data_IF_530764425420
#
_entry.id   IF_530764425420
#
_cell.length_a   1.000
_cell.length_b   1.000
_cell.length_c   1.000
_cell.angle_alpha   90.00
_cell.angle_beta   90.00
_cell.angle_gamma   90.00
#
_symmetry.space_group_name_H-M   'P 1'
#
loop_
_entity.id
_entity.type
_entity.pdbx_description
1 polymer ?
#
# COMPACT_ATOMS: atom_id res chain seq x y z
N UNK A 1 4.24 2.00 -18.08
CA UNK A 1 4.33 0.39 -18.79
C UNK A 1 5.36 0.06 -18.23
N UNK A 2 7.21 0.67 -17.66
CA UNK A 2 7.86 -0.04 -17.40
C UNK A 2 8.16 -0.70 -16.17
N UNK A 3 7.44 -0.40 -15.61
CA UNK A 3 6.76 -0.93 -13.68
C UNK A 3 5.79 -2.36 -14.25
N UNK A 4 5.16 -2.48 -14.99
CA UNK A 4 4.23 -3.39 -15.48
C UNK A 4 4.76 -4.61 -15.77
N UNK A 5 6.02 -4.54 -16.58
CA UNK A 5 6.70 -5.58 -16.92
C UNK A 5 7.49 -6.26 -15.92
N UNK A 6 8.16 -5.65 -14.76
CA UNK A 6 8.56 -6.57 -13.44
C UNK A 6 7.07 -7.58 -12.99
N UNK A 7 6.60 -6.99 -13.34
CA UNK A 7 5.11 -8.07 -12.95
C UNK A 7 4.38 -9.09 -13.46
N UNK A 8 5.56 -9.33 -14.82
CA UNK A 8 5.52 -10.43 -15.38
C UNK A 8 3.54 -10.82 -15.50
N UNK A 9 3.06 -10.15 -15.62
CA UNK A 9 1.85 -9.94 -16.25
C UNK A 9 1.56 -10.15 -17.93
N UNK A 10 1.01 -10.90 -18.42
CA UNK A 10 1.06 -10.94 -20.04
C UNK A 10 0.10 -10.12 -20.57
N UNK A 11 0.25 -9.76 -21.72
CA UNK A 11 -1.05 -8.48 -22.33
C UNK A 11 -2.27 -8.96 -22.00
N UNK A 12 -2.47 -9.89 -22.28
CA UNK A 12 -4.01 -10.53 -21.61
C UNK A 12 -4.46 -10.03 -20.37
N UNK A 13 -4.10 -10.42 -19.52
CA UNK A 13 -4.16 -10.06 -18.20
C UNK A 13 -3.89 -9.02 -18.07
N UNK A 14 -3.70 -7.63 -18.48
CA UNK A 14 -3.18 -6.26 -18.21
C UNK A 14 -4.60 -6.00 -18.50
N UNK A 15 -5.44 -6.52 -19.15
CA UNK A 15 -6.95 -6.42 -19.23
C UNK A 15 -8.17 -6.18 -17.76
N UNK A 16 -7.28 -6.81 -16.84
CA UNK A 16 -8.32 -7.19 -15.81
C UNK A 16 -7.48 -5.79 -14.43
N UNK A 17 -8.36 -5.31 -14.16
CA UNK A 17 -8.02 -4.08 -13.12
C UNK A 17 -7.75 -5.40 -11.74
N UNK A 18 -8.09 -6.09 -11.45
CA UNK A 18 -7.95 -6.92 -10.37
C UNK A 18 -6.67 -7.29 -10.77
N UNK A 19 -6.10 -8.13 -11.90
CA UNK A 19 -5.03 -8.92 -12.00
C UNK A 19 -3.57 -7.45 -11.94
N UNK A 20 -4.10 -6.20 -12.25
CA UNK A 20 -3.36 -5.44 -12.64
C UNK A 20 -3.10 -4.33 -11.03
N UNK A 21 -4.40 -4.17 -10.01
CA UNK A 21 -3.97 -3.66 -9.13
C UNK A 21 -3.36 -4.68 -8.08
N UNK A 22 -3.39 -5.89 -8.05
CA UNK A 22 -2.54 -6.68 -7.27
C UNK A 22 -1.08 -6.83 -7.94
N UNK A 23 -0.57 -6.66 -9.12
CA UNK A 23 0.42 -6.16 -9.73
C UNK A 23 1.11 -4.95 -8.72
N UNK A 24 0.05 -4.33 -8.56
CA UNK A 24 0.88 -3.17 -8.66
C UNK A 24 1.32 -2.65 -7.22
N UNK A 25 0.23 -3.05 -6.00
CA UNK A 25 0.54 -3.51 -4.59
C UNK A 25 2.30 -4.24 -4.76
N UNK A 26 2.77 -5.33 -5.74
CA UNK A 26 3.83 -6.44 -5.70
C UNK A 26 5.03 -5.16 -6.00
N UNK A 27 4.94 -4.38 -7.10
CA UNK A 27 5.88 -4.09 -8.69
C UNK A 27 6.62 -2.73 -7.21
N UNK A 28 5.61 -1.94 -6.42
CA UNK A 28 5.81 -0.90 -5.73
C UNK A 28 7.11 -0.87 -4.74
N UNK A 29 7.22 -2.19 -4.14
CA UNK A 29 8.22 -2.38 -2.77
C UNK A 29 9.22 -3.31 -4.12
N UNK A 30 10.57 -3.41 -2.99
CA UNK A 30 11.44 -3.93 -3.87
C UNK A 30 11.63 -5.26 -3.34
N UNK A 31 10.80 -6.37 -2.28
CA UNK A 31 11.25 -7.06 -1.65
C UNK A 31 11.70 -8.60 -2.58
N UNK A 32 10.92 -8.55 -3.59
CA UNK A 32 10.91 -9.58 -4.21
C UNK A 32 11.24 -9.62 -5.60
N UNK A 33 11.42 -8.44 -6.17
CA UNK A 33 11.64 -7.84 -7.47
C UNK A 33 11.95 -7.12 -7.25
N UNK A 34 13.43 -6.31 -8.48
CA UNK A 34 13.55 -5.33 -8.51
C UNK A 34 12.74 -3.85 -8.69
N UNK A 35 11.86 -3.58 -7.83
CA UNK A 35 10.65 -2.70 -7.85
C UNK A 35 10.58 -1.37 -7.55
N UNK A 36 9.98 -0.61 -7.15
CA UNK A 36 10.05 0.99 -6.68
C UNK A 36 10.71 1.21 -6.20
N UNK A 37 10.52 0.78 -4.66
CA UNK A 37 11.19 1.33 -3.61
C UNK A 37 11.59 0.34 -2.60
N UNK A 38 12.69 0.85 -1.71
CA UNK A 38 13.10 0.03 -0.86
C UNK A 38 12.59 0.42 1.22
N UNK A 39 12.03 -0.69 1.52
CA UNK A 39 11.37 0.05 2.51
C UNK A 39 12.75 0.34 3.85
N UNK A 40 12.45 1.27 4.86
CA UNK A 40 13.28 1.63 5.57
C UNK A 40 12.72 2.51 7.10
N UNK A 41 12.39 1.23 8.04
CA UNK A 41 12.38 1.65 9.57
C UNK A 41 12.93 2.22 10.54
N UNK A 42 14.38 1.97 10.32
CA UNK A 42 15.63 1.89 10.95
C UNK A 42 16.06 3.36 11.63
N UNK A 43 15.58 4.73 11.20
CA UNK A 43 16.12 5.61 11.35
C UNK A 43 17.59 5.89 10.90
N UNK A 44 18.11 5.15 9.74
CA UNK A 44 19.52 5.20 9.22
C UNK A 44 19.33 5.25 8.01
N UNK A 45 18.84 6.66 7.30
CA UNK A 45 18.98 7.03 5.65
C UNK A 45 20.51 7.33 5.17
N UNK A 46 21.75 7.12 5.56
CA UNK A 46 22.99 7.83 5.38
C UNK A 46 23.03 7.54 3.36
N UNK A 47 22.65 6.12 3.16
CA UNK A 47 23.04 5.81 1.48
C UNK A 47 21.68 5.82 0.99
N UNK A 48 20.63 6.70 1.17
CA UNK A 48 19.79 7.20 0.45
C UNK A 48 18.85 8.45 0.91
N UNK A 49 17.68 8.44 0.38
CA UNK A 49 16.97 10.35 0.95
C UNK A 49 16.17 9.08 2.50
N UNK A 50 15.77 9.83 3.07
CA UNK A 50 14.67 9.81 4.27
C UNK A 50 13.45 10.17 4.00
N UNK A 51 12.80 8.80 4.46
CA UNK A 51 11.37 8.86 3.67
C UNK A 51 10.70 10.10 4.08
N UNK A 52 10.71 10.70 5.11
CA UNK A 52 9.89 12.15 5.47
C UNK A 52 10.43 13.26 4.31
N UNK A 53 11.80 13.14 3.68
CA UNK A 53 12.07 14.24 2.93
C UNK A 53 11.45 14.08 1.45
N UNK A 54 10.75 13.20 0.87
CA UNK A 54 9.95 13.13 0.27
C UNK A 54 8.88 14.18 -0.05
N UNK A 55 9.05 14.78 -1.11
CA UNK A 55 7.69 15.93 -1.01
C UNK A 55 6.73 15.73 -2.28
N UNK A 56 7.04 14.47 -2.93
CA UNK A 56 6.21 13.71 -4.01
C UNK A 56 6.22 12.39 -4.67
N UNK A 57 5.82 12.03 -5.46
CA UNK A 57 6.24 10.61 -6.41
C UNK A 57 7.19 10.69 -7.60
N UNK A 58 6.74 11.75 -7.86
CA UNK A 58 7.32 11.88 -9.54
C UNK A 58 9.62 11.88 -9.34
N UNK A 59 9.57 12.52 -8.07
CA UNK A 59 10.92 12.65 -7.99
C UNK A 59 11.47 11.18 -7.86
N UNK A 60 10.72 9.67 -6.92
CA UNK A 60 11.20 8.61 -7.04
C UNK A 60 11.20 8.32 -8.62
N UNK A 61 10.07 8.14 -9.01
CA UNK A 61 9.86 7.49 -10.47
C UNK A 61 11.15 8.38 -11.30
N UNK A 62 11.22 9.70 -11.41
CA UNK A 62 12.51 9.90 -12.29
C UNK A 62 13.36 9.53 -12.07
N UNK A 63 14.12 9.30 -10.43
CA UNK A 63 15.19 8.71 -10.27
C UNK A 63 15.16 6.90 -10.69
N UNK A 64 14.25 6.72 -10.23
CA UNK A 64 13.86 4.94 -11.31
C UNK A 64 14.52 4.97 -12.41
N UNK A 65 13.99 6.11 -12.78
CA UNK A 65 14.37 5.67 -14.69
C UNK A 65 15.57 6.06 -14.57
N UNK A 66 16.32 6.85 -14.07
CA UNK A 66 17.39 7.77 -14.37
C UNK A 66 18.66 6.79 -14.00
N UNK A 67 18.63 5.75 -12.51
CA UNK A 67 19.17 4.70 -12.11
C UNK A 67 19.42 3.29 -13.35
N UNK A 68 18.46 3.22 -14.05
CA UNK A 68 18.11 2.26 -15.12
C UNK A 68 17.40 1.01 -14.64
N UNK A 69 16.58 1.48 -13.61
CA UNK A 69 15.75 0.71 -12.98
C UNK A 69 15.80 -0.01 -11.71
N UNK A 70 16.74 0.36 -10.91
CA UNK A 70 17.60 0.06 -9.92
C UNK A 70 16.54 0.73 -8.77
N UNK A 71 15.97 0.02 -7.87
CA UNK A 71 15.79 0.80 -6.69
C UNK A 71 15.57 1.73 -5.90
N UNK A 72 14.85 2.81 -5.27
CA UNK A 72 14.89 3.92 -5.04
C UNK A 72 14.76 3.36 -3.20
N UNK A 73 15.83 4.11 -3.04
CA UNK A 73 16.03 4.15 -1.13
C UNK A 73 16.00 5.35 -0.79
N UNK A 74 14.78 5.89 0.37
CA UNK A 74 13.60 4.68 0.96
C UNK A 74 12.69 5.41 0.67
N UNK A 75 11.74 4.63 1.64
CA UNK A 75 9.86 4.66 1.33
C UNK A 75 9.75 4.16 2.71
N UNK A 76 8.42 4.52 3.26
CA UNK A 76 8.02 3.94 4.33
C UNK A 76 6.35 4.09 3.66
N UNK A 77 5.76 4.00 4.63
CA UNK A 77 3.93 3.56 3.87
C UNK A 77 3.59 4.44 3.12
N UNK A 78 3.49 5.74 3.69
CA UNK A 78 2.72 6.94 2.94
C UNK A 78 3.46 7.01 1.75
N UNK A 79 5.42 6.76 1.75
CA UNK A 79 5.80 7.00 0.21
C UNK A 79 5.13 6.06 -0.37
N UNK A 80 5.11 4.73 0.03
CA UNK A 80 4.82 3.71 -1.06
C UNK A 80 3.54 3.72 -1.53
N UNK A 81 2.33 4.38 -0.44
CA UNK A 81 0.63 4.82 -0.75
C UNK A 81 0.78 6.01 -1.68
N UNK A 82 1.60 6.91 -1.73
CA UNK A 82 1.94 8.32 -3.09
C UNK A 82 2.32 7.94 -4.23
N UNK A 83 3.14 6.77 -3.95
CA UNK A 83 3.43 6.19 -5.08
C UNK A 83 2.54 5.16 -5.94
N UNK A 84 2.00 4.55 -5.63
CA UNK A 84 0.76 3.62 -5.86
C UNK A 84 -0.09 4.89 -6.77
N UNK A 85 -0.75 5.82 -5.83
CA UNK A 85 -2.20 6.36 -6.64
C UNK A 85 -1.57 7.63 -7.68
N UNK A 86 -0.56 8.14 -8.05
CA UNK A 86 -0.57 9.43 -8.46
C UNK A 86 -1.47 9.65 -9.68
N UNK A 87 -1.86 11.05 -10.13
CA UNK A 87 -2.36 11.28 -11.43
C UNK A 87 -1.40 12.34 -11.82
N UNK A 88 -1.28 13.01 -12.80
CA UNK A 88 -0.78 14.40 -13.31
C UNK A 88 -1.63 14.18 -14.59
N UNK A 89 -3.29 14.38 -14.77
CA UNK A 89 -3.55 14.69 -16.27
C UNK A 89 -4.00 15.51 -15.99
N UNK A 90 -3.48 16.26 -17.34
CA UNK A 90 -3.70 17.50 -17.85
C UNK A 90 -4.15 16.91 -19.60
N UNK A 91 -5.21 16.13 -19.50
CA UNK A 91 -5.92 15.50 -20.79
C UNK A 91 -7.22 16.40 -21.08
N UNK A 92 -6.66 17.38 -22.22
CA UNK A 92 -8.01 18.13 -22.76
C UNK A 92 -7.82 17.49 -24.38
N UNK A 93 -8.71 16.60 -24.14
CA UNK A 93 -9.07 16.24 -25.66
C UNK A 93 -10.39 17.14 -26.08
N UNK A 94 -9.90 17.40 -27.15
CA UNK A 94 -11.41 17.76 -28.55
C UNK A 94 -10.27 17.98 -29.72
N UNK A 95 -10.48 17.30 -30.46
CA UNK A 95 -9.48 17.43 -32.48
C UNK A 95 -10.76 17.05 -33.21
N UNK A 96 -11.19 18.47 -33.86
CA UNK A 96 -11.46 17.61 -35.03
C UNK A 96 -10.27 18.83 -36.15
N UNK A 97 -9.97 17.85 -36.78
CA UNK A 97 -9.37 17.73 -37.95
C UNK A 97 -10.08 18.63 -38.80
N UNK A 98 -9.86 19.74 -39.33
CA UNK A 98 -9.78 20.06 -41.14
C UNK A 98 -8.12 20.93 -41.40
N UNK A 99 -7.58 20.39 -42.45
CA UNK A 99 -6.52 20.69 -43.41
C UNK A 99 -5.13 21.05 -42.80
N UNK A 100 -4.91 19.98 -42.09
CA UNK A 100 -3.63 19.86 -41.61
C UNK A 100 -2.42 21.17 -40.94
N UNK A 101 -3.44 22.04 -40.13
CA UNK A 101 -2.64 23.57 -39.30
C UNK A 101 -3.60 22.91 -38.30
N UNK A 102 -2.68 22.98 -37.16
CA UNK A 102 -3.42 22.78 -35.80
C UNK A 102 -3.72 24.32 -35.43
N UNK A 103 -4.76 24.68 -35.35
CA UNK A 103 -5.61 26.20 -34.66
C UNK A 103 -5.84 25.82 -33.42
N UNK A 104 -5.21 26.06 -32.34
CA UNK A 104 -5.31 26.24 -30.94
C UNK A 104 -5.80 27.71 -30.60
N UNK A 105 -7.08 27.79 -30.54
CA UNK A 105 -7.80 29.25 -29.95
C UNK A 105 -7.78 28.85 -28.23
N UNK A 106 -6.99 29.59 -27.51
CA UNK A 106 -6.95 29.81 -26.26
C UNK A 106 -7.62 31.51 -26.02
N UNK A 107 -9.07 31.07 -25.23
CA UNK A 107 -10.36 31.91 -24.71
C UNK A 107 -9.34 32.53 -23.76
N UNK A 108 -9.09 33.62 -23.71
CA UNK A 108 -8.57 34.88 -22.44
C UNK A 108 -8.90 34.04 -20.78
N UNK A 109 -7.74 34.03 -20.21
CA UNK A 109 -6.75 34.91 -20.03
C UNK A 109 -5.84 34.35 -18.68
N UNK A 110 -4.37 34.04 -19.12
CA UNK A 110 -3.66 34.92 -18.38
C UNK A 110 -2.71 34.06 -19.35
N UNK A 111 -1.11 34.63 -19.49
CA UNK A 111 -0.03 34.25 -21.03
C UNK A 111 1.03 33.64 -19.75
N UNK A 112 0.90 32.43 -19.71
CA UNK A 112 2.14 31.77 -19.09
C UNK A 112 2.56 31.15 -20.40
N UNK A 113 3.54 31.46 -20.97
CA UNK A 113 4.60 30.90 -21.97
C UNK A 113 4.74 29.57 -21.63
N UNK A 114 4.30 28.72 -21.01
CA UNK A 114 4.77 27.81 -20.83
C UNK A 114 5.61 26.65 -22.24
N UNK A 115 6.94 26.68 -22.18
CA UNK A 115 7.22 26.07 -23.12
C UNK A 115 6.51 24.56 -23.56
N UNK A 116 6.29 24.16 -24.55
CA UNK A 116 6.13 22.33 -24.91
C UNK A 116 6.92 21.17 -24.49
N UNK A 117 7.39 21.81 -22.93
CA UNK A 117 7.66 20.50 -22.39
C UNK A 117 6.97 19.59 -21.39
N UNK A 118 6.72 18.74 -22.73
CA UNK A 118 6.11 17.26 -22.24
C UNK A 118 6.86 16.58 -20.92
N UNK A 119 6.15 17.36 -19.46
CA UNK A 119 6.82 16.70 -18.62
C UNK A 119 6.17 14.94 -17.89
N UNK A 120 7.25 14.84 -17.64
CA UNK A 120 7.11 12.80 -17.65
C UNK A 120 6.07 12.59 -16.68
N UNK A 121 4.51 12.03 -17.24
CA UNK A 121 3.64 11.70 -16.41
C UNK A 121 4.20 10.48 -15.94
N UNK A 122 4.09 10.60 -14.70
CA UNK A 122 4.43 9.08 -13.99
C UNK A 122 3.73 8.90 -12.70
N UNK A 123 2.46 8.24 -12.50
CA UNK A 123 2.55 7.14 -11.49
C UNK A 123 1.25 6.25 -11.68
N UNK A 124 1.09 5.28 -10.98
CA UNK A 124 0.50 3.75 -11.36
C UNK A 124 -0.91 3.78 -11.70
N UNK A 125 -1.77 3.77 -10.42
CA UNK A 125 -3.36 3.44 -10.71
C UNK A 125 -3.98 4.58 -11.61
N UNK A 126 -4.01 5.83 -11.08
CA UNK A 126 -4.49 6.80 -11.70
C UNK A 126 -4.35 7.38 -13.36
N UNK A 127 -3.06 6.71 -13.38
CA UNK A 127 -2.19 6.81 -15.11
C UNK A 127 -3.07 5.66 -15.99
N UNK A 128 -3.29 4.69 -15.41
CA UNK A 128 -3.76 3.29 -15.93
C UNK A 128 -5.24 3.35 -16.34
N UNK A 129 -6.33 4.43 -16.06
CA UNK A 129 -7.28 4.94 -15.76
C UNK A 129 -7.64 4.34 -14.84
N UNK A 130 -7.49 3.75 -13.47
CA UNK A 130 -8.14 2.93 -12.25
C UNK A 130 -8.48 4.32 -11.13
N UNK A 131 -9.59 4.32 -10.67
CA UNK A 131 -9.27 5.39 -9.42
C UNK A 131 -8.81 4.88 -8.42
N UNK A 132 -8.31 5.61 -7.84
CA UNK A 132 -7.36 5.15 -6.77
C UNK A 132 -7.35 6.41 -5.80
N UNK A 133 -7.54 6.20 -4.23
CA UNK A 133 -6.98 7.55 -3.07
C UNK A 133 -6.18 6.77 -1.84
N UNK A 134 -5.47 7.62 -1.05
CA UNK A 134 -4.61 6.88 0.10
C UNK A 134 -5.80 6.86 0.71
N UNK A 135 -5.66 5.91 1.88
CA UNK A 135 -6.40 5.62 3.37
C UNK A 135 -5.29 5.77 4.47
N UNK A 136 -5.60 6.26 5.14
CA UNK A 136 -4.93 6.34 6.72
C UNK A 136 -5.80 5.99 7.72
N UNK A 137 -5.01 4.51 8.09
CA UNK A 137 -5.61 3.64 9.35
C UNK A 137 -4.75 4.31 10.51
N UNK A 138 -5.43 5.08 12.22
CA UNK A 138 -4.66 5.10 12.89
C UNK A 138 -4.67 4.28 13.96
N UNK A 139 -3.68 3.85 14.59
CA UNK A 139 -3.50 2.42 15.46
C UNK A 139 -3.93 1.06 14.46
N UNK A 140 -2.94 1.29 13.83
CA UNK A 140 -2.99 -0.05 12.44
C UNK A 140 -2.71 -0.78 13.49
N UNK A 141 -3.55 -2.34 13.79
CA UNK A 141 -2.27 -3.82 13.89
C UNK A 141 -1.83 -3.84 12.70
N UNK A 142 -0.66 -5.00 13.08
CA UNK A 142 0.26 -5.80 12.06
C UNK A 142 -0.28 -7.35 13.14
N UNK A 143 -0.85 -8.07 12.63
CA UNK A 143 -1.22 -9.29 13.22
C UNK A 143 -0.34 -10.47 12.40
N UNK A 144 0.58 -10.64 12.72
CA UNK A 144 1.64 -11.73 12.15
C UNK A 144 1.69 -13.39 12.17
N UNK A 145 0.66 -13.63 12.61
CA UNK A 145 0.22 -15.36 12.81
C UNK A 145 -1.18 -15.30 12.74
N UNK A 146 -1.88 -14.56 12.43
CA UNK A 146 -3.29 -14.69 11.76
C UNK A 146 -4.61 -15.20 13.21
N UNK A 147 -3.70 -14.48 14.22
CA UNK A 147 -4.84 -14.55 15.16
C UNK A 147 -6.04 -14.02 15.15
N UNK A 148 -6.06 -12.34 14.73
CA UNK A 148 -7.14 -11.75 14.87
C UNK A 148 -7.30 -11.03 16.18
N UNK A 149 -5.42 -10.81 16.88
CA UNK A 149 -5.65 -10.29 17.90
C UNK A 149 -4.02 -9.74 17.72
N UNK A 150 -3.61 -8.79 18.13
CA UNK A 150 -2.31 -7.98 18.51
C UNK A 150 -1.86 -8.69 20.37
N UNK A 151 -0.84 -9.37 20.32
CA UNK A 151 -0.06 -9.95 21.22
C UNK A 151 1.13 -9.40 21.72
N UNK A 152 0.60 -8.71 23.10
CA UNK A 152 1.93 -7.85 23.64
C UNK A 152 2.10 -8.51 25.14
N UNK A 153 3.72 -9.58 25.22
CA UNK A 153 3.95 -10.03 26.56
C UNK A 153 5.08 -8.62 27.11
N UNK A 154 4.68 -8.79 28.58
CA UNK A 154 5.64 -8.43 29.46
C UNK A 154 6.16 -9.18 30.69
N UNK A 155 6.88 -8.77 31.38
CA UNK A 155 8.05 -9.35 32.49
C UNK A 155 6.82 -9.08 33.57
N UNK A 156 7.64 -9.93 35.00
CA UNK A 156 6.99 -9.41 36.16
C UNK A 156 6.96 -8.31 36.11
N UNK A 157 7.86 -7.29 35.66
CA UNK A 157 8.17 -5.81 36.17
C UNK A 157 7.64 -4.53 35.14
N UNK A 158 6.77 -5.31 34.23
CA UNK A 158 5.82 -4.51 33.25
C UNK A 158 6.71 -3.76 32.42
N UNK A 159 7.52 -4.60 31.90
CA UNK A 159 8.70 -4.23 30.78
C UNK A 159 8.31 -5.15 29.53
N UNK A 160 7.74 -4.64 28.34
CA UNK A 160 8.00 -5.61 26.83
C UNK A 160 9.04 -6.83 26.69
N UNK A 161 8.47 -7.71 26.46
CA UNK A 161 8.83 -8.58 26.37
C UNK A 161 9.21 -8.83 25.05
N UNK A 162 10.38 -8.02 24.18
CA UNK A 162 10.28 -8.12 22.57
C UNK A 162 10.53 -8.92 22.15
N UNK A 163 9.43 -9.78 20.92
CA UNK A 163 9.75 -10.98 20.39
C UNK A 163 8.61 -11.79 21.16
N UNK A 164 7.80 -11.23 22.15
CA UNK A 164 7.53 -12.21 22.67
C UNK A 164 8.14 -14.01 23.69
N UNK A 165 7.64 -14.40 24.23
CA UNK A 165 8.08 -15.35 25.26
C UNK A 165 9.45 -16.77 24.60
N UNK A 166 8.81 -16.61 23.33
CA UNK A 166 10.40 -17.38 22.58
C UNK A 166 10.60 -16.41 21.14
N UNK A 167 10.03 -15.53 21.08
CA UNK A 167 11.27 -14.44 19.85
C UNK A 167 10.55 -14.86 18.79
N UNK A 168 9.41 -15.31 18.98
CA UNK A 168 8.34 -15.56 17.09
C UNK A 168 6.75 -14.66 17.09
N UNK A 169 7.02 -13.47 18.66
CA UNK A 169 5.82 -12.66 18.37
C UNK A 169 6.24 -11.23 17.56
N UNK A 170 5.78 -11.34 16.33
CA UNK A 170 6.27 -10.14 15.32
C UNK A 170 5.02 -8.90 15.39
N UNK A 171 3.94 -9.13 16.24
CA UNK A 171 3.05 -8.51 16.09
C UNK A 171 2.93 -7.50 16.80
N UNK A 172 2.61 -5.98 15.69
CA UNK A 172 2.93 -4.17 16.51
C UNK A 172 1.51 -4.17 16.19
N UNK A 173 1.20 -2.43 16.63
CA UNK A 173 0.38 -1.81 16.64
C UNK A 173 0.93 -0.25 16.27
N UNK A 174 0.72 0.13 14.87
CA UNK A 174 1.66 1.41 14.27
C UNK A 174 0.70 3.04 14.78
N UNK A 175 1.24 3.55 14.91
CA UNK A 175 0.72 4.79 15.25
C UNK A 175 -0.39 5.34 13.83
N UNK A 176 0.20 4.82 12.88
CA UNK A 176 -1.04 4.93 11.75
C UNK A 176 -0.20 4.14 10.77
N UNK A 177 -1.08 3.73 9.97
CA UNK A 177 -0.19 3.22 8.56
C UNK A 177 -1.41 3.66 7.38
N UNK A 178 -0.51 3.67 6.51
CA UNK A 178 -1.35 4.36 4.65
C UNK A 178 -1.38 2.96 3.74
N UNK A 179 -2.38 2.84 3.16
CA UNK A 179 -2.65 2.10 2.04
C UNK A 179 -3.23 2.88 1.16
N UNK A 180 -3.93 1.91 -0.11
CA UNK A 180 -4.25 2.57 -0.93
C UNK A 180 -5.90 2.10 -1.52
N UNK A 181 -6.95 2.76 -1.52
CA UNK A 181 -8.24 2.07 -1.88
C UNK A 181 -8.38 2.15 -3.61
N UNK A 182 -8.58 1.15 -4.65
CA UNK A 182 -8.74 1.31 -5.92
C UNK A 182 -10.24 0.75 -6.15
N UNK A 183 -10.75 1.59 -7.13
CA UNK A 183 -12.28 1.57 -7.81
C UNK A 183 -12.27 0.18 -8.51
N UNK A 184 -13.10 -0.53 -8.62
CA UNK A 184 -13.26 -1.72 -9.69
C UNK A 184 -14.32 -2.52 -9.56
N UNK A 185 -15.20 -3.13 -9.89
CA UNK A 185 -15.68 -4.41 -10.04
C UNK A 185 -15.04 -5.67 -9.27
N UNK A 186 -15.49 -6.75 -9.23
CA UNK A 186 -15.24 -8.34 -8.68
C UNK A 186 -15.95 -9.22 -9.20
N UNK A 187 -15.46 -9.31 -10.68
CA UNK A 187 -16.77 -10.48 -10.67
C UNK A 187 -16.13 -11.88 -10.76
N UNK A 188 -15.21 -12.36 -9.82
CA UNK A 188 -14.06 -12.95 -9.52
C UNK A 188 -14.85 -13.35 -7.48
N UNK A 189 -15.99 -12.20 -7.31
CA UNK A 189 -16.68 -12.26 -5.75
C UNK A 189 -18.27 -12.79 -5.99
N UNK A 190 -18.75 -12.93 -5.18
CA UNK A 190 -19.80 -13.42 -4.85
C UNK A 190 -20.41 -11.69 -4.96
N UNK A 191 -21.62 -11.34 -5.98
CA UNK A 191 -22.72 -10.09 -5.45
C UNK A 191 -22.49 -9.32 -4.60
N UNK A 192 -22.28 -8.22 -4.94
CA UNK A 192 -21.71 -7.08 -3.49
C UNK A 192 -20.55 -6.43 -3.19
N UNK A 193 -19.49 -7.38 -3.55
CA UNK A 193 -18.31 -6.76 -3.01
C UNK A 193 -17.14 -6.08 -3.79
N UNK A 194 -18.35 -5.86 -5.12
CA UNK A 194 -17.39 -4.33 -6.06
C UNK A 194 -17.04 -2.92 -4.80
N UNK A 195 -16.61 -2.26 -6.23
CA UNK A 195 -16.62 -0.93 -5.12
C UNK A 195 -15.20 -0.45 -4.79
N UNK A 196 -15.04 0.30 -3.44
CA UNK A 196 -13.51 0.52 -2.93
C UNK A 196 -13.00 -0.97 -2.59
N UNK A 197 -11.90 -1.21 -3.51
CA UNK A 197 -10.76 -2.32 -3.09
C UNK A 197 -9.53 -2.12 -2.36
N UNK A 198 -9.19 -2.82 -1.34
CA UNK A 198 -7.93 -2.49 -0.62
C UNK A 198 -6.45 -2.70 -1.53
N UNK A 199 -5.87 -2.06 -1.62
CA UNK A 199 -4.14 -2.88 -2.03
C UNK A 199 -3.28 -2.17 -0.65
N UNK A 200 -2.42 -3.00 -0.51
CA UNK A 200 -1.31 -2.29 0.35
C UNK A 200 0.45 -2.75 -0.37
N UNK A 201 1.24 -1.38 -0.65
CA UNK A 201 2.05 -1.76 -1.50
C UNK A 201 3.42 -2.24 -0.43
N UNK A 202 3.09 -1.45 0.82
CA UNK A 202 3.95 -1.65 1.87
C UNK A 202 4.50 -2.95 2.29
N UNK A 203 5.76 -3.32 2.28
CA UNK A 203 5.51 -5.29 2.16
C UNK A 203 5.75 -5.21 4.25
N UNK A 204 4.04 -5.70 4.50
CA UNK A 204 4.10 -6.56 5.72
C UNK A 204 4.08 -7.95 5.52
N UNK A 205 3.21 -8.30 5.01
CA UNK A 205 2.99 -9.93 5.02
C UNK A 205 3.45 -10.15 3.34
N UNK A 206 3.49 -11.15 3.32
CA UNK A 206 3.69 -12.52 2.21
C UNK A 206 2.25 -13.08 1.75
N UNK A 207 1.61 -12.90 0.53
CA UNK A 207 0.77 -13.13 -0.62
C UNK A 207 1.03 -13.93 -1.64
N UNK A 208 0.74 -15.08 -1.65
CA UNK A 208 1.43 -16.04 -3.09
C UNK A 208 3.15 -15.81 -3.02
N UNK A 209 3.57 -15.86 -1.82
CA UNK A 209 5.39 -15.54 -1.53
C UNK A 209 5.77 -14.59 -2.11
N UNK A 210 5.44 -13.61 -2.40
CA UNK A 210 5.53 -12.47 -2.51
C UNK A 210 4.80 -11.18 -1.71
N UNK A 211 5.54 -10.03 -1.00
CA UNK A 211 5.40 -8.88 -0.45
C UNK A 211 4.04 -7.93 -1.39
N UNK A 212 2.56 -8.47 -1.29
CA UNK A 212 1.77 -7.81 -1.74
C UNK A 212 0.34 -8.12 -1.14
N UNK A 213 -0.43 -6.87 -1.21
CA UNK A 213 -2.15 -6.97 -0.42
C UNK A 213 -2.92 -6.70 -1.29
N UNK A 214 -3.95 -7.31 -1.29
CA UNK A 214 -5.24 -6.92 -2.24
C UNK A 214 -4.88 -7.30 -3.00
N UNK A 215 -5.69 -6.97 -4.23
CA UNK A 215 -7.23 -6.09 -3.63
C UNK A 215 -8.48 -6.71 -3.12
N UNK A 216 -8.54 -6.27 -1.58
CA UNK A 216 -9.53 -6.88 -0.78
C UNK A 216 -10.70 -5.74 -0.77
N UNK A 217 -12.33 -6.59 -0.82
CA UNK A 217 -13.01 -5.86 -0.75
C UNK A 217 -13.53 -4.72 0.56
N UNK A 218 -13.44 -3.75 0.43
CA UNK A 218 -13.88 -3.14 1.80
C UNK A 218 -15.02 -3.61 2.40
N UNK A 219 -16.06 -3.82 1.28
CA UNK A 219 -17.53 -4.25 2.09
C UNK A 219 -17.25 -5.63 2.13
N UNK A 220 -16.43 -6.39 2.19
CA UNK A 220 -15.95 -7.66 2.54
C UNK A 220 -15.51 -7.58 3.83
N UNK A 221 -14.65 -6.38 4.13
CA UNK A 221 -14.04 -6.29 5.10
C UNK A 221 -14.81 -5.81 6.74
N UNK A 222 -15.35 -4.98 6.33
CA UNK A 222 -16.99 -4.19 7.17
C UNK A 222 -18.08 -5.44 7.37
N UNK A 223 -17.85 -6.22 6.68
CA UNK A 223 -19.28 -7.13 7.24
C UNK A 223 -18.23 -8.42 8.01
N UNK A 224 -16.64 -8.51 7.95
CA UNK A 224 -15.76 -9.83 8.59
C UNK A 224 -15.98 -10.58 7.67
N UNK A 225 -16.30 -10.85 6.21
CA UNK A 225 -16.02 -11.62 5.35
C UNK A 225 -14.72 -12.25 4.86
N UNK A 226 -13.94 -12.69 5.76
CA UNK A 226 -12.60 -12.77 5.87
C UNK A 226 -12.26 -13.95 4.94
N UNK A 227 -13.35 -14.71 4.24
CA UNK A 227 -12.77 -15.73 3.79
C UNK A 227 -12.74 -15.19 2.27
N UNK A 228 -12.88 -14.11 1.74
CA UNK A 228 -12.80 -13.80 0.39
C UNK A 228 -12.15 -13.53 0.06
N UNK A 229 -10.95 -13.50 -1.44
CA UNK A 229 -10.34 -12.98 -1.74
C UNK A 229 -9.36 -11.96 -1.83
N UNK A 230 -8.80 -10.80 -2.22
CA UNK A 230 -7.29 -11.29 -1.83
C UNK A 230 -7.13 -10.62 -0.29
N UNK A 231 -6.48 -11.30 0.99
CA UNK A 231 -5.84 -10.80 2.11
C UNK A 231 -6.88 -10.33 3.12
N UNK A 232 -8.00 -10.35 3.13
CA UNK A 232 -9.33 -10.14 3.72
C UNK A 232 -8.64 -9.92 5.10
N UNK A 233 -8.52 -11.57 5.38
CA UNK A 233 -8.23 -11.87 7.02
C UNK A 233 -6.96 -10.52 7.45
N UNK A 234 -5.84 -10.59 6.61
CA UNK A 234 -4.85 -9.31 6.98
C UNK A 234 -5.38 -8.12 7.47
N UNK A 235 -6.35 -7.73 6.22
CA UNK A 235 -6.81 -6.27 6.46
C UNK A 235 -7.84 -5.88 7.28
N UNK A 236 -8.63 -7.16 7.52
CA UNK A 236 -9.67 -7.37 9.09
C UNK A 236 -8.89 -7.28 10.63
N UNK A 237 -7.54 -7.92 10.41
CA UNK A 237 -6.99 -7.56 11.45
C UNK A 237 -6.53 -6.16 11.36
N UNK A 238 -5.55 -5.27 10.64
CA UNK A 238 -5.17 -3.87 10.53
C UNK A 238 -6.61 -3.36 11.21
N UNK A 239 -7.43 -3.83 10.97
CA UNK A 239 -8.33 -2.71 11.91
C UNK A 239 -9.65 -2.66 13.01
N UNK A 240 -9.31 -3.83 12.86
CA UNK A 240 -10.63 -4.64 13.86
C UNK A 240 -10.10 -5.67 14.70
N UNK A 241 -8.38 -6.19 15.28
CA UNK A 241 -7.59 -6.67 16.13
C UNK A 241 -7.57 -6.13 17.59
N UNK A 242 -7.79 -7.18 18.36
CA UNK A 242 -7.62 -7.52 19.88
C UNK A 242 -7.13 -6.50 20.63
N UNK A 243 -5.92 -5.77 20.77
CA UNK A 243 -4.65 -5.81 21.35
C UNK A 243 -4.79 -6.45 22.92
N UNK A 244 -4.06 -7.52 22.97
CA UNK A 244 -3.97 -8.46 24.43
C UNK A 244 -2.79 -8.40 24.84
N UNK A 245 -2.99 -7.77 26.07
CA UNK A 245 -1.71 -7.76 27.20
C UNK A 245 -1.64 -9.23 27.71
N UNK A 246 -0.56 -9.31 27.95
CA UNK A 246 0.09 -10.87 28.32
C UNK A 246 1.30 -10.16 29.12
N UNK A 247 1.16 -10.57 31.16
CA UNK A 247 1.99 -9.84 31.75
C UNK A 247 2.71 -11.70 32.44
N UNK A 248 3.80 -12.06 32.60
CA UNK A 248 4.31 -13.42 33.22
C UNK A 248 3.24 -13.37 34.77
N UNK A 249 3.09 -15.02 34.77
CA UNK A 249 2.43 -15.08 35.59
C UNK A 249 2.54 -16.57 36.35
N UNK A 250 3.58 -16.60 37.77
CA UNK A 250 3.69 -17.91 37.97
C UNK A 250 2.93 -18.98 38.61
N UNK A 251 1.75 -18.24 38.59
CA UNK A 251 0.60 -19.26 39.23
C UNK A 251 -0.31 -19.59 37.71
N UNK A 252 0.14 -19.32 36.82
CA UNK A 252 -0.38 -19.70 35.09
C UNK A 252 0.28 -20.79 34.84
N UNK A 253 -0.30 -21.70 34.09
CA UNK A 253 -0.14 -23.17 34.14
C UNK A 253 0.79 -23.15 32.67
N UNK A 254 0.83 -21.85 31.75
CA UNK A 254 1.99 -21.80 30.30
C UNK A 254 2.74 -20.10 30.67
N UNK A 255 2.72 -19.79 31.99
CA UNK A 255 3.42 -18.68 32.56
C UNK A 255 2.94 -17.42 32.39
N UNK A 256 1.93 -16.88 31.99
CA UNK A 256 1.28 -15.84 31.87
C UNK A 256 -0.28 -15.84 31.98
N UNK A 257 -0.14 -14.57 31.93
CA UNK A 257 -1.52 -14.51 32.41
C UNK A 257 -2.44 -13.05 31.66
N UNK A 258 -3.96 -12.86 30.99
CA UNK A 258 -3.71 -11.80 30.37
C UNK A 258 -4.23 -10.78 31.44
N UNK A 259 -3.64 -9.46 31.37
CA UNK A 259 -4.37 -8.64 31.76
C UNK A 259 -5.18 -7.83 31.31
N UNK A 260 -6.34 -7.39 32.10
CA UNK A 260 -7.57 -6.64 32.11
C UNK A 260 -7.45 -5.79 31.01
N UNK A 261 -8.06 -6.09 29.49
CA UNK A 261 -7.67 -5.16 28.56
C UNK A 261 -9.64 -4.40 28.88
N UNK A 262 -8.89 -3.10 28.76
CA UNK A 262 -9.94 -2.10 29.20
C UNK A 262 -10.41 -2.13 27.38
N UNK A 263 -11.74 -2.95 26.90
CA UNK A 263 -12.42 -2.28 26.24
C UNK A 263 -12.89 -1.26 25.92
N UNK A 264 -11.96 0.23 25.04
CA UNK A 264 -12.68 1.08 24.40
C UNK A 264 -13.77 0.93 23.12
N UNK A 265 -14.73 0.41 23.47
CA UNK A 265 -15.98 0.20 22.87
C UNK A 265 -16.52 1.10 23.35
#
# INVERSE_FOLDING_TARGET
MYLLELSKLSHAERGSPVKIARAISAVINANDDLGLLVGNWSNDYRDGVAPHSWTGSVAIFEQYLKSGGRSVKYGQCWVFSAATVTANALVVLSSTAIDGEIEVRISVGTVITAALTCSPIHPVCRTLGIPCRSVTNYVSAHDTDSSLTVDKYFDSHGEEIQGGPDGHCSDSCWNYHVWNDVWMSRPDLPEGNGGWQVIDATPQEQSDALFRCGPASVEAVKRGKVGLAYDTPFIFAEVNADVCHFQEDKSSHWGFSALNINQYT
#
